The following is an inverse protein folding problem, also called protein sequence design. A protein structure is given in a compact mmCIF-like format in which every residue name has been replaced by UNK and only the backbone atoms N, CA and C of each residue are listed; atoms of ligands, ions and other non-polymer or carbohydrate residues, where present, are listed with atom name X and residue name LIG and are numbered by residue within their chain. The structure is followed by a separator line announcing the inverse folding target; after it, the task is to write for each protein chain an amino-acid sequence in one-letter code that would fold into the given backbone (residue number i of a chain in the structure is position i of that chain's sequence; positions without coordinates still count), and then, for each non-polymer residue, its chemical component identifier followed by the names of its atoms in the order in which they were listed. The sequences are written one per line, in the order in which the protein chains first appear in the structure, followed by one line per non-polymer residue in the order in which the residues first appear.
data_IF_857638591344
#
_entry.id   IF_857638591344
#
_cell.length_a   1.000
_cell.length_b   1.000
_cell.length_c   1.000
_cell.angle_alpha   90.00
_cell.angle_beta   90.00
_cell.angle_gamma   90.00
#
_symmetry.space_group_name_H-M   'P 1'
#
loop_
_entity.id
_entity.type
_entity.pdbx_description
1 polymer ?
#
# COMPACT_ATOMS: atom_id res chain seq x y z
N UNK A 1 -15.07 -18.26 -5.32
CA UNK A 1 -16.37 -17.08 -4.77
C UNK A 1 -17.23 -17.63 -6.61
N UNK A 2 -18.27 -18.02 -6.99
CA UNK A 2 -18.99 -18.00 -8.01
C UNK A 2 -20.09 -16.74 -7.75
N UNK A 3 -19.60 -15.56 -8.44
CA UNK A 3 -20.86 -14.68 -8.46
C UNK A 3 -22.09 -14.70 -9.01
N UNK A 4 -22.20 -15.44 -9.98
CA UNK A 4 -23.60 -15.69 -10.58
C UNK A 4 -24.41 -16.49 -9.91
N UNK A 5 -23.43 -18.03 -9.31
CA UNK A 5 -24.49 -18.47 -8.61
C UNK A 5 -24.52 -18.32 -7.07
N UNK A 6 -24.00 -17.35 -6.65
CA UNK A 6 -23.95 -16.62 -4.97
C UNK A 6 -23.07 -17.40 -4.36
N UNK A 7 -22.37 -18.64 -5.05
CA UNK A 7 -21.98 -20.09 -3.97
C UNK A 7 -20.33 -19.51 -3.65
N UNK A 8 -19.66 -19.98 -2.24
CA UNK A 8 -18.34 -19.85 -2.54
C UNK A 8 -18.02 -21.30 -1.77
N UNK A 9 -16.71 -21.72 -2.09
CA UNK A 9 -15.78 -23.06 -1.45
C UNK A 9 -15.63 -22.91 -0.09
N UNK A 10 -14.70 -21.91 -0.02
CA UNK A 10 -13.90 -21.30 1.11
C UNK A 10 -14.21 -20.23 1.89
N UNK A 11 -14.14 -20.43 3.11
CA UNK A 11 -14.30 -19.15 4.47
C UNK A 11 -12.92 -18.64 4.55
N UNK A 12 -13.11 -16.83 4.48
CA UNK A 12 -12.12 -16.14 4.78
C UNK A 12 -11.32 -16.13 3.10
N UNK A 13 -10.03 -15.72 3.44
CA UNK A 13 -9.03 -15.87 2.48
C UNK A 13 -7.92 -17.08 2.79
N UNK A 14 -8.18 -17.97 2.00
CA UNK A 14 -7.78 -19.55 1.94
C UNK A 14 -6.81 -19.61 0.79
N UNK A 15 -6.23 -20.65 0.36
CA UNK A 15 -5.00 -21.02 -0.60
C UNK A 15 -5.94 -20.55 -1.87
N UNK A 16 -6.93 -21.27 -2.15
CA UNK A 16 -7.44 -21.11 -3.63
C UNK A 16 -7.57 -19.67 -4.19
N UNK A 17 -8.42 -18.66 -3.12
CA UNK A 17 -8.01 -17.32 -3.40
C UNK A 17 -6.84 -16.73 -4.30
N UNK A 18 -5.36 -17.53 -3.43
CA UNK A 18 -4.05 -16.51 -4.49
C UNK A 18 -4.02 -17.63 -5.42
N UNK A 19 -3.98 -18.92 -5.19
CA UNK A 19 -3.69 -20.10 -5.59
C UNK A 19 -4.58 -20.68 -7.10
N UNK A 20 -5.63 -20.17 -6.86
CA UNK A 20 -7.19 -20.74 -7.87
C UNK A 20 -7.39 -22.15 -7.38
N UNK A 21 -7.94 -22.60 -8.00
CA UNK A 21 -8.90 -23.89 -8.00
C UNK A 21 -7.62 -25.32 -7.78
N UNK A 22 -7.26 -25.60 -6.75
CA UNK A 22 -6.30 -26.68 -6.63
C UNK A 22 -6.80 -28.45 -6.32
N UNK A 23 -8.24 -28.61 -7.17
CA UNK A 23 -8.37 -29.98 -6.55
C UNK A 23 -7.78 -30.97 -6.98
N UNK A 24 -7.43 -30.74 -8.63
CA UNK A 24 -6.52 -31.47 -9.41
C UNK A 24 -4.91 -31.33 -8.55
N UNK A 25 -4.50 -30.16 -8.30
CA UNK A 25 -3.53 -30.68 -7.35
C UNK A 25 -3.22 -30.93 -5.89
N UNK A 26 -4.73 -31.44 -5.41
CA UNK A 26 -4.72 -31.68 -4.03
C UNK A 26 -4.42 -33.51 -4.24
N UNK A 27 -5.25 -33.95 -5.58
CA UNK A 27 -5.16 -34.92 -6.42
C UNK A 27 -3.97 -35.98 -6.34
N UNK A 28 -2.97 -34.82 -6.75
CA UNK A 28 -1.54 -35.19 -7.81
C UNK A 28 -0.53 -34.19 -7.81
N UNK A 29 -0.40 -34.08 -6.44
CA UNK A 29 0.35 -32.39 -6.19
C UNK A 29 2.03 -32.75 -6.26
N UNK A 30 2.34 -33.61 -7.00
CA UNK A 30 3.85 -34.05 -7.33
C UNK A 30 3.83 -33.83 -9.19
N UNK A 31 2.45 -34.30 -10.05
CA UNK A 31 2.20 -33.98 -11.24
C UNK A 31 1.90 -32.59 -11.35
N UNK A 32 0.14 -32.04 -10.94
CA UNK A 32 -0.07 -30.98 -10.93
C UNK A 32 0.45 -29.78 -9.88
N UNK A 33 0.84 -28.71 -10.46
CA UNK A 33 1.10 -27.59 -9.77
C UNK A 33 0.45 -26.83 -9.48
N UNK A 34 0.21 -26.41 -8.19
CA UNK A 34 -0.39 -25.09 -7.79
C UNK A 34 -0.23 -23.95 -8.60
N UNK A 35 -1.23 -22.73 -8.88
CA UNK A 35 -0.88 -21.96 -9.26
C UNK A 35 -0.01 -20.84 -8.75
N UNK A 36 1.06 -20.09 -9.03
CA UNK A 36 1.68 -19.20 -8.36
C UNK A 36 1.74 -17.96 -8.90
N UNK A 37 0.89 -16.98 -8.70
CA UNK A 37 0.43 -15.56 -9.43
C UNK A 37 1.10 -14.50 -8.03
N UNK A 38 2.25 -14.29 -8.90
CA UNK A 38 3.44 -12.93 -8.08
C UNK A 38 3.00 -12.07 -8.53
N UNK A 39 2.27 -11.34 -9.28
CA UNK A 39 1.43 -9.91 -9.95
C UNK A 39 1.23 -9.37 -8.90
N UNK A 40 1.39 -7.90 -8.44
CA UNK A 40 0.95 -7.45 -7.59
C UNK A 40 -1.13 -6.91 -8.31
N UNK A 41 -1.29 -7.65 -8.99
CA UNK A 41 -2.61 -7.62 -9.02
C UNK A 41 -3.61 -8.41 -8.51
N UNK A 42 -2.87 -9.57 -8.33
CA UNK A 42 -3.11 -10.77 -7.38
C UNK A 42 -3.64 -10.26 -6.07
N UNK A 43 -2.50 -9.42 -5.34
CA UNK A 43 -2.62 -9.15 -3.83
C UNK A 43 -3.69 -8.10 -4.46
N UNK A 44 -3.95 -7.02 -5.32
CA UNK A 44 -4.20 -5.85 -5.81
C UNK A 44 -6.04 -5.66 -5.60
N UNK A 45 -6.43 -6.83 -5.87
CA UNK A 45 -7.76 -7.35 -6.27
C UNK A 45 -8.73 -7.37 -5.40
N UNK A 46 -7.82 -7.67 -4.08
CA UNK A 46 -8.87 -7.05 -2.45
C UNK A 46 -8.18 -6.27 -1.88
N UNK A 47 -7.02 -5.54 -2.21
CA UNK A 47 -6.22 -4.39 -1.62
C UNK A 47 -6.94 -3.25 -2.29
N UNK A 48 -7.61 -3.28 -3.03
CA UNK A 48 -8.39 -2.08 -3.43
C UNK A 48 -9.57 -1.91 -3.34
N UNK A 49 -9.63 -0.26 -3.47
CA UNK A 49 -11.23 0.30 -3.37
C UNK A 49 -11.78 0.62 -4.48
N UNK A 50 -12.50 -0.95 -5.35
CA UNK A 50 -12.85 -0.15 -6.64
C UNK A 50 -14.35 -1.39 -7.09
N UNK A 51 -15.07 -0.56 -7.75
CA UNK A 51 -16.08 -0.59 -8.90
C UNK A 51 -15.56 -1.30 -10.04
N UNK A 52 -16.29 -2.69 -10.15
CA UNK A 52 -16.46 -3.01 -11.39
C UNK A 52 -17.03 -2.19 -12.49
N UNK A 53 -16.76 -2.57 -13.75
CA UNK A 53 -17.20 -1.31 -14.94
C UNK A 53 -18.41 -2.20 -15.70
N UNK A 54 -19.17 -1.66 -16.25
CA UNK A 54 -20.63 -2.17 -17.11
C UNK A 54 -21.43 -3.24 -16.38
N UNK A 55 -21.60 -4.24 -17.02
CA UNK A 55 -22.81 -4.84 -16.40
C UNK A 55 -22.22 -5.63 -14.95
N UNK A 56 -20.87 -5.15 -14.61
CA UNK A 56 -20.69 -6.24 -13.28
C UNK A 56 -20.39 -4.94 -12.03
N UNK A 57 -21.21 -3.43 -12.27
CA UNK A 57 -21.10 -2.22 -11.66
C UNK A 57 -21.66 -2.34 -10.53
N UNK A 58 -22.48 -3.95 -10.51
CA UNK A 58 -22.78 -3.87 -9.03
C UNK A 58 -21.73 -4.02 -7.75
N UNK A 59 -20.99 -4.58 -8.57
CA UNK A 59 -19.77 -5.27 -7.17
C UNK A 59 -18.92 -4.31 -6.83
N UNK A 60 -18.38 -3.83 -5.83
CA UNK A 60 -17.61 -3.12 -5.36
C UNK A 60 -16.37 -3.77 -5.15
N UNK A 61 -15.71 -4.96 -5.53
CA UNK A 61 -15.07 -5.67 -5.60
C UNK A 61 -14.87 -5.98 -7.12
N UNK A 62 -13.57 -6.71 -7.34
CA UNK A 62 -12.99 -8.04 -8.20
C UNK A 62 -13.89 -8.83 -8.71
N UNK A 63 -14.41 -9.27 -9.33
CA UNK A 63 -15.13 -10.71 -9.29
C UNK A 63 -14.91 -11.84 -10.24
N UNK A 64 -13.84 -11.00 -11.63
CA UNK A 64 -12.73 -11.97 -12.59
C UNK A 64 -12.22 -11.85 -12.77
N UNK A 65 -11.16 -11.33 -11.79
CA UNK A 65 -9.75 -11.69 -11.79
C UNK A 65 -9.04 -12.98 -12.43
N UNK A 66 -8.17 -13.06 -12.76
CA UNK A 66 -7.52 -14.10 -13.73
C UNK A 66 -6.03 -14.38 -13.21
N UNK A 67 -6.13 -15.79 -12.19
CA UNK A 67 -4.60 -15.50 -11.74
C UNK A 67 -3.41 -15.58 -13.03
N UNK A 68 -2.51 -14.92 -13.03
CA UNK A 68 -1.86 -15.17 -14.01
C UNK A 68 -1.80 -14.34 -15.29
N UNK A 69 -2.90 -13.57 -15.16
CA UNK A 69 -3.15 -12.49 -16.33
C UNK A 69 -2.73 -11.02 -15.71
N UNK A 70 -1.93 -10.53 -15.54
CA UNK A 70 -1.30 -9.23 -15.35
C UNK A 70 -1.92 -7.72 -16.32
N UNK A 71 -1.76 -6.99 -16.01
CA UNK A 71 -2.69 -5.91 -17.03
C UNK A 71 -4.06 -6.24 -17.04
N UNK A 72 -4.95 -6.61 -16.46
CA UNK A 72 -6.16 -6.79 -16.21
C UNK A 72 -6.86 -6.08 -15.70
N UNK A 73 -6.16 -6.30 -14.21
CA UNK A 73 -7.44 -5.91 -12.79
C UNK A 73 -8.18 -4.50 -13.14
N UNK A 74 -6.68 -3.41 -13.58
CA UNK A 74 -7.72 -1.84 -13.78
C UNK A 74 -8.06 -1.76 -14.77
N UNK A 75 -8.17 -2.36 -16.43
CA UNK A 75 -8.79 -2.41 -17.10
C UNK A 75 -10.49 -2.65 -17.01
N UNK A 76 -10.69 -3.68 -15.98
CA UNK A 76 -12.42 -4.06 -15.57
C UNK A 76 -12.65 -2.71 -14.45
N UNK A 77 -12.17 -2.39 -14.11
CA UNK A 77 -12.31 -1.54 -12.43
C UNK A 77 -12.40 0.31 -12.78
N UNK A 78 -13.49 0.97 -12.15
CA UNK A 78 -13.15 1.91 -12.04
C UNK A 78 -13.10 1.90 -10.51
N UNK A 79 -11.68 2.90 -10.23
CA UNK A 79 -11.38 2.95 -8.44
C UNK A 79 -12.68 3.69 -7.88
N UNK A 80 -12.62 3.29 -6.69
CA UNK A 80 -13.57 3.71 -5.76
C UNK A 80 -13.80 5.44 -6.28
N UNK A 81 -15.02 6.08 -6.41
CA UNK A 81 -14.83 7.30 -7.40
C UNK A 81 -13.54 8.03 -6.82
N UNK A 82 -12.38 8.79 -7.39
CA UNK A 82 -11.30 9.20 -7.19
C UNK A 82 -12.10 10.61 -6.65
N UNK A 83 -13.62 10.42 -7.31
CA UNK A 83 -14.77 11.54 -6.82
C UNK A 83 -15.47 11.34 -5.60
N UNK A 84 -15.78 10.61 -4.79
CA UNK A 84 -15.64 10.21 -3.82
C UNK A 84 -15.08 11.02 -2.43
N UNK A 85 -15.58 11.74 -2.06
CA UNK A 85 -14.93 13.31 -1.09
C UNK A 85 -14.36 11.81 -0.28
N UNK A 86 -12.55 12.35 -0.18
CA UNK A 86 -12.24 11.40 1.26
C UNK A 86 -11.49 9.95 0.74
N UNK A 87 -11.95 9.43 -0.27
CA UNK A 87 -10.91 8.25 -0.83
C UNK A 87 -9.75 8.06 -0.93
N UNK A 88 -8.89 9.48 -1.33
CA UNK A 88 -7.12 10.60 -1.21
C UNK A 88 -7.44 11.44 -0.63
N UNK A 89 -6.07 11.77 -0.50
CA UNK A 89 -6.02 12.64 0.35
C UNK A 89 -6.01 13.96 -0.80
N UNK A 90 -5.97 15.15 -1.25
CA UNK A 90 -5.61 16.36 -2.01
C UNK A 90 -5.11 16.29 -3.07
N UNK A 91 -3.98 15.39 -3.05
CA UNK A 91 -2.85 15.31 -3.22
C UNK A 91 -3.10 13.91 -4.29
N UNK A 92 -4.17 13.27 -4.48
CA UNK A 92 -4.53 12.33 -5.62
C UNK A 92 -3.75 10.59 -5.46
N UNK A 93 -2.76 10.96 -4.74
CA UNK A 93 -1.42 9.97 -4.44
C UNK A 93 -1.57 9.16 -3.37
N UNK A 94 -2.36 9.84 -2.56
CA UNK A 94 -2.01 9.10 -0.98
C UNK A 94 -3.28 8.49 -0.40
N UNK A 95 -3.93 7.37 0.04
CA UNK A 95 -5.12 7.18 0.41
C UNK A 95 -5.47 7.76 1.43
N UNK A 96 -6.58 7.94 1.95
CA UNK A 96 -7.28 8.35 3.09
C UNK A 96 -8.28 7.26 3.49
N UNK A 97 -8.25 6.06 2.90
CA UNK A 97 -9.44 5.33 3.15
C UNK A 97 -8.39 3.77 3.69
N UNK A 98 -8.94 3.06 4.37
CA UNK A 98 -8.34 1.72 4.48
C UNK A 98 -8.40 0.82 2.86
N UNK A 99 -7.58 -0.23 2.83
CA UNK A 99 -7.51 -1.01 1.55
C UNK A 99 -7.35 -0.42 -0.07
N UNK A 100 -6.46 -0.02 0.39
CA UNK A 100 -5.93 0.97 -1.58
C UNK A 100 -4.32 1.05 -1.40
N UNK A 101 -4.00 0.18 -0.40
CA UNK A 101 -2.82 -0.57 -1.48
C UNK A 101 -2.01 -0.53 -2.26
N UNK A 102 -3.10 -1.16 -3.21
CA UNK A 102 -2.80 -1.32 -4.58
C UNK A 102 -3.03 0.01 -5.54
N UNK A 103 -3.93 0.89 -5.08
CA UNK A 103 -4.02 2.16 -5.92
C UNK A 103 -2.77 3.11 -5.68
N UNK A 104 -2.10 2.58 -4.09
CA UNK A 104 -0.71 3.99 -3.72
C UNK A 104 0.18 3.34 -4.35
N UNK A 105 -0.02 1.26 -4.35
CA UNK A 105 1.65 0.99 -4.74
C UNK A 105 1.69 1.25 -6.13
N UNK A 106 0.50 1.30 -7.10
CA UNK A 106 0.71 1.77 -8.60
C UNK A 106 0.98 3.22 -9.39
N UNK A 107 1.11 4.30 -8.07
CA UNK A 107 1.41 5.44 -8.44
C UNK A 107 2.86 5.68 -7.36
N UNK A 108 3.57 4.59 -6.96
CA UNK A 108 4.76 4.71 -6.36
C UNK A 108 5.77 4.24 -7.71
N UNK A 109 6.84 5.34 -7.13
CA UNK A 109 8.54 4.73 -8.03
C UNK A 109 8.58 2.85 -7.89
N UNK A 110 8.38 2.09 -6.73
CA UNK A 110 8.39 0.72 -6.82
C UNK A 110 7.83 -0.13 -8.10
N UNK A 111 7.00 0.80 -8.43
CA UNK A 111 5.51 -0.37 -9.41
C UNK A 111 6.57 0.15 -10.69
N UNK A 112 7.34 0.69 -11.05
CA UNK A 112 8.25 1.04 -12.24
C UNK A 112 9.41 0.06 -12.26
N UNK A 113 9.40 -0.67 -11.14
CA UNK A 113 11.08 -1.63 -10.86
C UNK A 113 10.94 -2.81 -10.97
N UNK A 114 11.36 -3.29 -12.03
CA UNK A 114 11.37 -4.82 -12.97
C UNK A 114 10.98 -5.90 -11.67
N UNK A 115 10.22 -6.81 -11.69
CA UNK A 115 10.26 -8.00 -10.46
C UNK A 115 9.55 -7.68 -9.05
N UNK A 116 9.39 -5.93 -8.80
CA UNK A 116 9.53 -5.36 -7.57
C UNK A 116 7.57 -6.24 -7.21
N UNK A 117 7.10 -6.88 -6.64
CA UNK A 117 6.09 -6.85 -6.34
C UNK A 117 5.60 -7.33 -4.67
N UNK A 118 4.29 -6.95 -4.44
CA UNK A 118 4.18 -7.30 -2.97
C UNK A 118 4.36 -8.62 -2.49
N UNK A 119 4.86 -9.27 -2.79
CA UNK A 119 5.67 -10.66 -1.94
C UNK A 119 7.27 -10.29 -2.13
N UNK A 120 7.87 -9.11 -2.33
CA UNK A 120 9.27 -9.20 -2.19
C UNK A 120 9.37 -8.58 -0.90
N UNK A 121 8.24 -7.74 -0.28
CA UNK A 121 8.35 -7.21 1.05
C UNK A 121 7.53 -8.11 1.88
N UNK A 122 6.57 -8.54 1.56
CA UNK A 122 5.30 -9.44 1.90
C UNK A 122 5.60 -11.17 2.40
N UNK A 123 5.27 -11.82 2.97
CA UNK A 123 5.60 -13.23 2.92
C UNK A 123 3.46 -13.40 3.37
N UNK A 124 2.52 -13.83 2.29
CA UNK A 124 1.34 -14.23 2.50
C UNK A 124 1.42 -15.28 3.62
N UNK A 125 2.15 -16.19 3.67
CA UNK A 125 1.98 -17.66 4.06
C UNK A 125 2.25 -17.15 6.11
N UNK A 126 2.99 -16.20 6.53
CA UNK A 126 3.14 -15.57 7.27
C UNK A 126 2.10 -15.84 8.64
N UNK A 127 1.26 -15.94 9.41
CA UNK A 127 0.40 -16.07 10.08
C UNK A 127 -0.24 -14.79 11.38
N UNK A 128 -1.50 -14.92 11.62
CA UNK A 128 -1.67 -13.61 11.48
C UNK A 128 -1.04 -13.12 13.83
N UNK A 129 -0.39 -14.00 13.95
CA UNK A 129 0.51 -14.15 15.28
C UNK A 129 1.73 -12.62 14.99
N UNK A 130 2.03 -12.68 13.72
CA UNK A 130 2.91 -11.45 13.45
C UNK A 130 2.06 -10.21 13.13
N UNK A 131 0.80 -9.72 13.36
CA UNK A 131 -0.14 -8.62 12.99
C UNK A 131 1.00 -7.43 12.85
N UNK A 132 1.75 -7.42 14.25
CA UNK A 132 2.52 -5.85 14.29
C UNK A 132 3.57 -5.49 13.41
N UNK A 133 3.87 -6.73 12.67
CA UNK A 133 4.66 -6.54 11.17
C UNK A 133 3.94 -6.38 9.45
N UNK A 134 2.86 -6.82 9.81
CA UNK A 134 2.33 -6.62 8.67
C UNK A 134 2.46 -7.72 7.57
N UNK A 135 2.74 -8.80 7.86
CA UNK A 135 3.56 -9.79 7.58
C UNK A 135 5.09 -9.99 6.73
N UNK A 136 5.82 -8.96 6.84
CA UNK A 136 6.88 -8.53 6.36
C UNK A 136 7.94 -10.10 6.50
N UNK A 137 8.81 -10.17 5.46
CA UNK A 137 9.58 -11.28 5.20
C UNK A 137 10.40 -11.36 5.99
N UNK A 138 11.12 -10.05 6.93
CA UNK A 138 12.06 -9.78 7.48
C UNK A 138 11.92 -8.05 8.25
N UNK A 139 13.02 -8.07 9.09
CA UNK A 139 13.25 -6.74 9.33
C UNK A 139 13.34 -5.61 8.62
N UNK A 140 12.42 -4.19 8.93
CA UNK A 140 12.45 -3.15 7.74
C UNK A 140 13.42 -2.57 7.16
N UNK A 141 14.60 -2.38 7.99
CA UNK A 141 15.52 -1.66 7.92
C UNK A 141 16.31 -2.75 6.73
N UNK A 142 16.28 -3.98 6.64
CA UNK A 142 17.03 -5.34 6.03
C UNK A 142 16.38 -5.27 4.78
N UNK A 143 14.88 -4.97 4.76
CA UNK A 143 14.01 -5.28 3.38
C UNK A 143 14.25 -3.70 2.32
N UNK A 144 14.51 -2.68 3.23
CA UNK A 144 14.81 -1.52 2.62
C UNK A 144 15.84 -1.70 1.97
N UNK A 145 17.11 -2.22 3.03
CA UNK A 145 18.42 -2.34 2.36
C UNK A 145 18.76 -2.85 1.60
N UNK A 146 17.65 -4.17 0.73
CA UNK A 146 18.21 -4.98 -0.22
C UNK A 146 18.66 -3.64 -1.44
N UNK A 147 18.17 -3.22 -1.16
CA UNK A 147 18.13 -1.92 -2.48
C UNK A 147 18.77 -0.56 -2.60
N UNK A 148 18.14 -0.41 -1.36
CA UNK A 148 18.71 1.19 -0.52
C UNK A 148 20.05 1.58 0.49
N UNK A 149 20.78 0.71 -0.22
CA UNK A 149 22.34 -0.05 0.95
C UNK A 149 23.16 1.40 1.21
N UNK A 150 22.74 2.14 -0.15
CA UNK A 150 23.63 3.71 0.09
C UNK A 150 22.99 4.51 1.79
N UNK A 151 21.46 4.10 1.42
CA UNK A 151 20.64 5.08 2.86
C UNK A 151 20.77 4.53 3.25
N UNK A 152 20.61 2.93 3.74
CA UNK A 152 20.66 2.28 5.05
C UNK A 152 22.20 2.37 5.87
N UNK A 153 23.27 2.39 5.40
CA UNK A 153 24.39 2.89 5.01
C UNK A 153 24.62 4.32 6.38
N UNK A 154 23.75 5.20 5.98
CA UNK A 154 24.41 6.59 6.82
C UNK A 154 22.58 7.46 6.38
N UNK A 155 21.68 6.33 7.49
CA UNK A 155 20.25 7.21 7.70
C UNK A 155 20.21 8.72 8.17
N UNK A 156 21.85 8.89 8.82
CA UNK A 156 21.80 10.15 9.85
C UNK A 156 21.84 11.53 8.03
N UNK A 157 23.13 10.86 7.37
CA UNK A 157 23.02 11.69 6.22
C UNK A 157 21.80 12.03 4.94
N UNK A 158 20.70 10.84 5.54
CA UNK A 158 19.57 11.12 4.55
C UNK A 158 18.44 11.87 4.55
N UNK A 159 18.28 11.77 6.66
CA UNK A 159 17.10 12.39 6.38
C UNK A 159 17.58 13.14 7.67
N UNK A 160 18.90 13.43 8.37
CA UNK A 160 19.30 14.12 9.69
C UNK A 160 19.09 13.14 10.75
N UNK A 161 18.29 11.60 10.74
CA UNK A 161 18.14 11.09 12.04
C UNK A 161 18.88 9.18 11.79
N UNK A 162 19.23 9.09 13.34
CA UNK A 162 19.56 7.76 13.44
C UNK A 162 18.15 6.74 13.05
N UNK A 163 18.79 5.72 12.62
CA UNK A 163 17.80 4.58 12.67
C UNK A 163 16.46 4.04 14.02
N UNK A 164 17.31 4.42 15.06
CA UNK A 164 16.50 4.12 15.87
C UNK A 164 15.53 5.61 16.88
N UNK A 165 15.78 6.55 16.06
CA UNK A 165 14.82 7.06 16.37
C UNK A 165 13.70 7.42 15.31
N UNK A 166 13.83 7.49 13.94
CA UNK A 166 13.23 7.48 12.76
C UNK A 166 13.82 6.49 11.91
N UNK A 167 12.68 5.34 12.13
CA UNK A 167 12.39 3.93 11.16
C UNK A 167 12.10 4.63 9.25
N UNK A 168 12.34 4.01 8.65
CA UNK A 168 12.12 4.21 7.10
C UNK A 168 10.33 3.95 6.95
N UNK A 169 9.68 3.36 7.83
CA UNK A 169 8.58 3.42 7.43
C UNK A 169 7.53 4.50 8.29
N UNK A 170 8.74 4.86 9.31
CA UNK A 170 8.11 5.77 10.01
C UNK A 170 7.66 7.31 9.41
N UNK A 171 8.36 7.50 8.12
CA UNK A 171 8.68 8.68 7.01
C UNK A 171 7.65 7.92 5.76
N UNK A 172 8.44 7.28 5.06
CA UNK A 172 8.23 6.62 4.27
C UNK A 172 6.36 5.70 3.92
N UNK A 173 6.39 4.98 5.07
CA UNK A 173 5.04 4.24 4.93
C UNK A 173 4.08 4.92 5.97
N UNK A 174 3.82 6.19 6.46
CA UNK A 174 3.14 6.54 7.11
C UNK A 174 1.48 6.30 7.28
N UNK A 175 0.95 6.35 8.53
CA UNK A 175 -0.17 5.72 8.74
C UNK A 175 -0.83 7.20 8.68
N UNK A 176 -1.24 7.73 7.02
CA UNK A 176 -1.86 8.85 7.17
C UNK A 176 -3.55 8.91 7.16
N UNK A 177 -3.91 7.81 7.33
CA UNK A 177 -5.48 7.55 7.32
C UNK A 177 -6.08 7.65 9.00
N UNK A 178 -6.79 8.23 9.33
CA UNK A 178 -7.28 8.72 10.82
C UNK A 178 -7.53 7.32 11.55
N UNK A 179 -8.05 6.00 10.78
CA UNK A 179 -8.11 5.20 11.51
C UNK A 179 -7.13 4.06 12.07
N UNK A 180 -5.62 4.53 11.60
CA UNK A 180 -4.65 4.06 11.94
C UNK A 180 -4.50 2.42 11.91
N UNK A 181 -4.76 2.26 10.63
CA UNK A 181 -5.15 1.02 10.42
C UNK A 181 -4.33 0.61 9.31
N UNK A 182 -3.64 1.08 8.54
CA UNK A 182 -3.04 0.62 7.53
C UNK A 182 -1.85 1.75 7.21
N UNK A 183 -0.61 1.75 7.03
CA UNK A 183 0.47 2.56 6.68
C UNK A 183 0.14 3.13 4.69
N UNK A 184 0.37 4.28 4.55
CA UNK A 184 0.29 4.14 3.10
C UNK A 184 1.71 3.20 2.65
N UNK A 185 1.04 3.04 0.91
CA UNK A 185 2.13 2.60 0.02
C UNK A 185 2.53 2.98 -0.96
N UNK A 186 2.33 4.48 -0.81
CA UNK A 186 2.97 5.59 -1.88
C UNK A 186 4.86 5.31 -1.66
N UNK A 187 5.36 4.67 -0.89
CA UNK A 187 6.42 5.02 -0.19
C UNK A 187 7.14 6.53 -0.32
N UNK A 188 6.59 7.09 -0.34
CA UNK A 188 6.44 8.89 -0.29
C UNK A 188 7.09 9.50 0.85
N UNK A 189 7.96 9.73 1.41
CA UNK A 189 8.12 10.56 2.62
C UNK A 189 7.40 12.24 2.44
N UNK A 190 5.73 12.16 2.96
CA UNK A 190 4.85 12.97 2.51
C UNK A 190 5.47 14.66 3.09
N UNK A 191 6.47 15.39 1.91
CA UNK A 191 7.10 16.80 2.66
C UNK A 191 6.05 17.89 3.25
N UNK A 192 6.75 18.53 3.99
CA UNK A 192 6.09 19.87 5.18
C UNK A 192 5.03 20.52 4.06
N UNK A 193 5.77 21.23 2.36
CA UNK A 193 5.41 21.65 1.64
C UNK A 193 3.91 21.08 1.23
N UNK A 194 3.63 20.05 1.23
CA UNK A 194 2.09 19.62 0.80
C UNK A 194 1.24 20.09 1.70
N UNK A 195 1.54 19.95 3.09
CA UNK A 195 0.39 20.90 3.87
C UNK A 195 0.65 21.54 4.27
N UNK A 196 1.36 22.55 3.70
CA UNK A 196 1.54 24.04 3.46
C UNK A 196 0.41 24.47 2.36
N UNK A 197 0.58 23.71 0.78
CA UNK A 197 -0.23 23.95 -0.19
C UNK A 197 -1.46 23.48 -0.15
N UNK A 198 -2.25 22.52 0.86
CA UNK A 198 -3.28 22.28 0.32
C UNK A 198 -4.08 23.08 2.08
N UNK A 199 -3.56 23.12 3.03
CA UNK A 199 -3.67 24.28 4.11
C UNK A 199 -4.82 24.05 5.30
N UNK A 200 -5.21 24.13 5.89
CA UNK A 200 -6.32 23.43 6.95
C UNK A 200 -7.52 23.44 6.65
N UNK A 201 -8.56 22.70 6.71
CA UNK A 201 -9.68 22.75 6.34
C UNK A 201 -10.27 23.31 7.57
N UNK A 202 -11.30 24.65 7.18
CA UNK A 202 -11.71 25.29 8.24
C UNK A 202 -12.59 25.01 8.67
N UNK A 203 -13.40 23.86 8.62
CA UNK A 203 -14.50 23.11 9.82
C UNK A 203 -14.34 21.82 10.71
N UNK A 204 -12.86 21.53 10.43
CA UNK A 204 -11.95 20.91 11.52
C UNK A 204 -11.31 20.67 11.97
N UNK A 205 -10.37 22.10 11.74
CA UNK A 205 -9.16 22.50 12.56
C UNK A 205 -8.10 22.09 12.15
N UNK A 206 -7.96 20.87 11.32
CA UNK A 206 -7.36 19.89 10.76
C UNK A 206 -6.47 20.16 9.53
N UNK A 207 -5.68 19.62 9.29
CA UNK A 207 -4.56 19.48 7.79
C UNK A 207 -5.75 19.29 6.84
N UNK A 208 -5.73 19.62 5.57
CA UNK A 208 -6.33 18.64 4.79
C UNK A 208 -5.18 17.50 3.86
N UNK A 209 -3.90 17.94 4.33
CA UNK A 209 -2.87 17.01 3.86
C UNK A 209 -2.24 17.26 5.16
N UNK A 210 -1.57 15.72 5.78
CA UNK A 210 -0.57 15.35 6.65
C UNK A 210 0.49 15.40 5.70
N UNK A 211 1.70 15.35 6.89
CA UNK A 211 2.88 14.81 5.99
C UNK A 211 4.13 14.56 7.36
N UNK A 212 4.65 13.65 6.55
CA UNK A 212 5.35 12.51 7.38
C UNK A 212 6.10 13.34 8.60
N UNK A 213 6.38 14.05 8.82
CA UNK A 213 7.19 14.75 9.76
C UNK A 213 6.30 15.02 11.18
N UNK A 214 5.25 15.69 10.89
CA UNK A 214 4.49 16.34 12.01
C UNK A 214 3.54 15.01 12.48
N UNK A 215 3.12 14.10 11.67
CA UNK A 215 2.02 13.25 11.79
C UNK A 215 2.31 12.41 12.99
N UNK A 216 3.26 12.05 13.66
CA UNK A 216 3.57 11.72 15.02
C UNK A 216 4.80 12.43 15.82
N UNK A 217 5.83 12.57 15.14
CA UNK A 217 7.16 12.70 16.09
C UNK A 217 7.06 14.30 16.20
N UNK A 218 7.14 15.43 15.32
CA UNK A 218 7.12 16.62 15.15
C UNK A 218 5.47 17.42 15.94
N UNK A 219 4.95 17.48 16.30
CA UNK A 219 3.75 17.37 16.57
C UNK A 219 3.20 18.83 16.57
N UNK A 220 4.70 19.63 18.04
CA UNK A 220 4.43 20.52 18.71
C UNK A 220 5.20 21.36 16.94
N UNK A 221 5.52 21.27 16.01
CA UNK A 221 6.14 22.17 15.23
C UNK A 221 5.08 22.69 14.32
N UNK A 222 5.19 23.66 13.31
CA UNK A 222 4.66 24.48 12.31
C UNK A 222 4.82 23.67 10.96
N UNK A 223 4.41 23.57 10.16
CA UNK A 223 4.80 22.94 8.66
C UNK A 223 5.78 23.89 7.77
N UNK A 224 5.57 24.95 7.73
CA UNK A 224 6.34 26.44 8.21
C UNK A 224 7.81 25.53 8.43
N UNK A 225 8.38 25.36 9.78
CA UNK A 225 9.26 25.53 10.17
C UNK A 225 9.40 23.90 9.87
N UNK A 226 9.09 22.90 9.85
CA UNK A 226 9.34 21.62 9.21
C UNK A 226 9.54 21.91 7.70
N UNK A 227 9.37 22.41 7.10
CA UNK A 227 9.39 22.42 5.50
C UNK A 227 11.36 23.21 5.33
N UNK A 228 11.14 24.15 6.04
CA UNK A 228 12.87 24.41 6.23
C UNK A 228 13.51 23.44 6.76
N UNK A 229 13.78 23.19 7.48
CA UNK A 229 14.15 22.13 7.40
C UNK A 229 14.42 20.74 7.04
N UNK A 230 13.48 20.46 6.18
CA UNK A 230 13.34 19.45 4.83
C UNK A 230 14.08 20.01 3.66
N UNK A 231 14.58 20.81 3.26
CA UNK A 231 14.60 21.95 2.24
C UNK A 231 15.99 21.80 3.16
N UNK A 232 16.66 22.10 4.03
CA UNK A 232 17.99 22.03 4.14
C UNK A 232 18.92 20.42 3.81
N UNK A 233 18.07 19.74 4.88
CA UNK A 233 18.61 17.84 4.37
C UNK A 233 18.66 17.67 2.60
N UNK A 234 17.07 18.07 1.97
CA UNK A 234 16.83 17.68 0.36
C UNK A 234 17.55 18.87 -0.92
N UNK A 235 18.36 19.90 -0.16
CA UNK A 235 18.36 21.00 -1.44
C UNK A 235 19.41 19.96 -2.07
N UNK A 236 19.25 19.98 -3.45
CA UNK A 236 19.91 20.28 -4.71
C UNK A 236 20.45 21.52 -4.81
#
# INVERSE_FOLDING_TARGET
MNYKERTFVEFNIGCEACHGPSADHAKSPKKVKAVIDKNTENCGRCHIRARMKGDLSKFNYPVNYELNKPDTLMKGLDPEPYTAAGSFFPDQKNANRHRQQYLEWIKSRHNGVPDLTCVTCHDPHKGSLSYRTGQLKGEERSLCGKCHEGIVADPKKHSGHRYEVASCSSCHLPYTITAGSVPNHTFEAIPPAKTIQFGIDEKSGKNKMPNSCMLYCHTKETAATMDQQYKKIFKK
#
